data_IF_043770636025
#
_entry.id   IF_043770636025
#
_cell.length_a   1.000
_cell.length_b   1.000
_cell.length_c   1.000
_cell.angle_alpha   90.00
_cell.angle_beta   90.00
_cell.angle_gamma   90.00
#
_symmetry.space_group_name_H-M   'P 1'
#
loop_
_entity.id
_entity.type
_entity.pdbx_description
1 polymer ?
#
# COMPACT_ATOMS: atom_id res chain seq x y z
N UNK A 1 -9.05 -2.48 0.71
CA UNK A 1 -8.69 -4.26 0.05
C UNK A 1 -8.93 -4.24 -1.11
N UNK A 2 -9.62 -3.85 -2.19
CA UNK A 2 -9.96 -3.87 -3.55
C UNK A 2 -8.36 -3.63 -4.33
N UNK A 3 -8.02 -2.49 -3.93
CA UNK A 3 -6.71 -2.34 -4.64
C UNK A 3 -5.64 -2.74 -4.43
N UNK A 4 -5.53 -3.51 -3.12
CA UNK A 4 -4.41 -4.56 -2.58
C UNK A 4 -4.11 -5.58 -3.55
N UNK A 5 -5.86 -6.45 -3.41
CA UNK A 5 -6.12 -7.98 -4.73
C UNK A 5 -5.40 -7.24 -5.72
N UNK A 6 -5.77 -6.06 -6.91
CA UNK A 6 -5.35 -5.63 -7.62
C UNK A 6 -4.15 -5.71 -7.77
N UNK A 7 -3.56 -4.54 -7.08
CA UNK A 7 -1.97 -5.29 -7.24
C UNK A 7 -0.95 -6.04 -6.89
N UNK A 8 -1.22 -6.71 -5.93
CA UNK A 8 -0.75 -8.22 -5.94
C UNK A 8 -1.25 -8.86 -7.54
N UNK A 9 -1.80 -8.64 -7.84
CA UNK A 9 -2.33 -9.40 -9.10
C UNK A 9 -1.54 -8.96 -10.73
N UNK A 10 -0.99 -7.87 -10.84
CA UNK A 10 -0.73 -7.17 -11.44
C UNK A 10 0.61 -7.38 -11.25
N UNK A 11 1.39 -7.12 -9.86
CA UNK A 11 2.30 -7.65 -9.49
C UNK A 11 3.29 -8.76 -10.09
N UNK A 12 2.38 -10.06 -9.87
CA UNK A 12 2.61 -11.33 -10.72
C UNK A 12 2.19 -11.07 -12.20
N UNK A 13 2.09 -10.46 -13.00
CA UNK A 13 1.99 -10.12 -14.50
C UNK A 13 3.19 -9.66 -14.68
N UNK A 14 3.47 -8.11 -14.28
CA UNK A 14 4.81 -7.82 -14.70
C UNK A 14 5.40 -7.54 -13.91
N UNK A 15 5.94 -7.94 -12.87
CA UNK A 15 7.17 -8.37 -11.66
C UNK A 15 7.83 -8.96 -12.36
N UNK A 16 9.14 -8.40 -12.22
CA UNK A 16 10.43 -9.24 -12.93
C UNK A 16 10.64 -11.06 -11.73
N UNK A 17 10.39 -10.61 -10.77
CA UNK A 17 10.20 -12.00 -9.83
C UNK A 17 8.79 -12.40 -9.61
N UNK A 18 8.55 -13.58 -9.46
CA UNK A 18 7.13 -14.14 -9.51
C UNK A 18 6.90 -14.80 -8.37
N UNK A 19 6.83 -13.24 -7.35
CA UNK A 19 6.38 -13.49 -5.63
C UNK A 19 5.10 -14.84 -5.54
N UNK A 20 4.13 -14.64 -6.18
CA UNK A 20 2.91 -15.55 -6.37
C UNK A 20 2.78 -16.75 -7.23
N UNK A 21 4.07 -17.28 -7.62
CA UNK A 21 4.02 -18.45 -8.17
C UNK A 21 4.00 -18.11 -9.87
N UNK A 22 3.58 -19.27 -10.53
CA UNK A 22 3.64 -19.30 -11.94
C UNK A 22 1.87 -19.56 -12.00
N UNK A 23 0.89 -18.55 -12.05
CA UNK A 23 -0.19 -18.42 -12.13
C UNK A 23 -0.80 -17.87 -13.80
N UNK A 24 -1.84 -18.18 -14.28
CA UNK A 24 -2.46 -17.96 -15.87
C UNK A 24 -2.45 -16.21 -15.90
N UNK A 25 -1.76 -15.88 -16.68
CA UNK A 25 -1.73 -13.94 -16.78
C UNK A 25 -3.21 -13.87 -17.02
N UNK A 26 -3.95 -14.28 -17.83
CA UNK A 26 -5.31 -13.66 -18.11
C UNK A 26 -6.47 -14.08 -17.01
N UNK A 27 -6.21 -14.63 -16.00
CA UNK A 27 -7.09 -14.98 -14.60
C UNK A 27 -6.44 -13.98 -13.86
N UNK A 28 -4.94 -13.65 -13.85
CA UNK A 28 -4.37 -12.46 -12.87
C UNK A 28 -5.42 -11.18 -13.68
N UNK A 29 -5.07 -10.62 -14.55
CA UNK A 29 -6.01 -9.39 -15.64
C UNK A 29 -7.54 -9.28 -15.26
N UNK A 30 -8.13 -10.97 -15.32
CA UNK A 30 -9.70 -10.80 -14.72
C UNK A 30 -9.59 -9.99 -13.51
N UNK A 31 -9.14 -11.45 -12.52
CA UNK A 31 -9.17 -9.94 -11.28
C UNK A 31 -9.01 -9.32 -11.03
N UNK A 32 -8.09 -8.29 -11.34
CA UNK A 32 -7.04 -7.06 -10.97
C UNK A 32 -8.18 -6.07 -11.68
N UNK A 33 -8.96 -6.49 -12.83
CA UNK A 33 -9.74 -5.52 -13.86
C UNK A 33 -11.21 -5.20 -12.86
N UNK A 34 -11.51 -6.63 -12.13
CA UNK A 34 -13.02 -6.52 -11.56
C UNK A 34 -12.85 -5.93 -10.03
N UNK A 35 -11.51 -5.94 -9.51
CA UNK A 35 -11.14 -5.42 -8.16
C UNK A 35 -10.84 -4.06 -8.42
N UNK A 36 -10.27 -3.32 -9.64
CA UNK A 36 -10.22 -1.99 -9.82
C UNK A 36 -11.64 -1.45 -10.33
N UNK A 37 -12.49 -2.35 -11.26
CA UNK A 37 -13.37 -1.95 -11.62
C UNK A 37 -14.49 -1.24 -9.99
N UNK A 38 -14.38 -2.10 -9.38
CA UNK A 38 -15.16 -1.78 -7.88
C UNK A 38 -14.31 -0.75 -7.09
N UNK A 39 -13.20 -0.75 -7.21
CA UNK A 39 -12.46 0.50 -6.23
C UNK A 39 -12.60 1.95 -7.05
N UNK A 40 -12.21 2.16 -8.55
CA UNK A 40 -12.62 2.88 -9.22
C UNK A 40 -14.06 3.78 -9.12
N UNK A 41 -15.27 2.79 -9.43
CA UNK A 41 -16.76 2.98 -9.42
C UNK A 41 -17.22 3.93 -7.77
N UNK A 42 -16.22 2.90 -6.73
CA UNK A 42 -16.56 4.16 -5.50
C UNK A 42 -15.91 4.99 -5.27
N UNK A 43 -14.63 4.72 -5.57
CA UNK A 43 -13.66 6.54 -5.66
C UNK A 43 -14.41 7.57 -6.35
N UNK A 44 -14.92 6.98 -7.28
CA UNK A 44 -14.85 8.02 -8.42
C UNK A 44 -16.81 8.40 -8.15
N UNK A 45 -17.60 8.06 -7.62
CA UNK A 45 -18.53 7.92 -6.79
C UNK A 45 -18.87 9.04 -5.63
N UNK A 46 -17.79 8.75 -4.97
CA UNK A 46 -17.53 10.17 -3.81
C UNK A 46 -16.86 11.19 -4.27
N UNK A 47 -15.77 10.78 -5.43
CA UNK A 47 -15.13 11.91 -5.90
C UNK A 47 -16.09 12.83 -6.74
N UNK A 48 -17.24 12.91 -7.59
CA UNK A 48 -18.41 13.91 -8.20
C UNK A 48 -19.56 14.07 -6.95
N UNK A 49 -19.44 13.10 -5.98
CA UNK A 49 -20.75 13.55 -4.77
C UNK A 49 -19.94 14.70 -4.28
N UNK A 50 -18.82 14.40 -2.87
CA UNK A 50 -18.53 15.92 -2.47
C UNK A 50 -17.40 15.42 -2.05
N UNK A 51 -16.32 14.91 -2.32
CA UNK A 51 -15.01 14.87 -2.70
C UNK A 51 -14.45 15.01 -3.92
N UNK A 52 -14.19 15.89 -4.77
CA UNK A 52 -13.39 15.97 -5.66
C UNK A 52 -11.95 16.04 -5.42
N UNK A 53 -11.39 16.07 -4.38
CA UNK A 53 -9.92 15.98 -4.12
C UNK A 53 -9.42 14.90 -4.33
N UNK A 54 -9.92 13.76 -4.21
CA UNK A 54 -10.30 12.38 -4.61
C UNK A 54 -9.91 12.38 -6.01
N UNK A 55 -10.21 12.92 -7.00
CA UNK A 55 -9.80 12.64 -8.41
C UNK A 55 -8.25 12.92 -8.53
N UNK A 56 -7.51 13.85 -7.82
CA UNK A 56 -5.90 14.21 -7.81
C UNK A 56 -5.16 13.17 -7.39
N UNK A 57 -6.12 12.53 -5.94
CA UNK A 57 -5.34 11.66 -5.42
C UNK A 57 -5.49 10.38 -6.00
N UNK A 58 -6.59 9.70 -6.50
CA UNK A 58 -6.84 8.71 -7.02
C UNK A 58 -6.15 8.89 -8.17
N UNK A 59 -5.97 9.84 -9.12
CA UNK A 59 -4.91 9.99 -10.58
C UNK A 59 -3.27 9.54 -9.74
N UNK A 60 -3.10 10.00 -8.64
CA UNK A 60 -1.63 9.98 -8.37
C UNK A 60 -1.55 7.90 -8.11
N UNK A 61 -2.36 7.76 -6.96
CA UNK A 61 -3.27 6.33 -6.77
C UNK A 61 -2.99 5.46 -7.44
N UNK A 62 -3.59 5.55 -9.09
CA UNK A 62 -4.15 4.77 -10.17
C UNK A 62 -2.71 4.50 -10.92
N UNK A 63 -1.37 5.85 -10.93
CA UNK A 63 -0.31 5.87 -11.65
C UNK A 63 0.48 5.20 -10.95
N UNK A 64 1.01 5.40 -9.52
CA UNK A 64 1.94 4.09 -8.45
C UNK A 64 1.48 2.55 -8.83
N UNK A 65 -0.08 2.83 -8.84
CA UNK A 65 -0.77 1.12 -9.00
C UNK A 65 -0.42 0.73 -10.52
N UNK A 66 -0.35 1.38 -11.40
CA UNK A 66 0.28 0.70 -12.53
C UNK A 66 1.96 0.85 -13.37
N UNK A 67 2.46 1.88 -12.68
CA UNK A 67 3.81 1.66 -12.88
C UNK A 67 4.60 1.38 -11.81
N UNK A 68 4.46 0.85 -10.35
CA UNK A 68 5.05 0.03 -9.48
C UNK A 68 4.95 -0.98 -9.83
N UNK A 69 3.03 -1.98 -9.96
CA UNK A 69 3.17 -3.56 -10.37
C UNK A 69 3.59 -4.00 -11.15
N UNK A 70 3.57 -2.85 -12.59
CA UNK A 70 3.51 -3.62 -14.11
C UNK A 70 4.88 -3.37 -14.01
N UNK A 71 6.16 -2.52 -13.46
CA UNK A 71 7.17 -2.24 -13.75
C UNK A 71 7.22 -1.22 -15.26
N UNK A 72 6.38 -0.27 -15.23
CA UNK A 72 5.94 0.21 -16.37
C UNK A 72 7.43 1.28 -16.50
N UNK A 73 8.00 2.19 -17.70
CA UNK A 73 8.81 2.74 -17.61
C UNK A 73 10.24 2.03 -16.84
N UNK A 74 10.03 0.61 -16.88
CA UNK A 74 11.71 0.23 -17.39
C UNK A 74 11.76 -0.13 -15.58
N UNK A 75 10.80 -0.15 -14.97
CA UNK A 75 10.89 0.04 -13.40
C UNK A 75 11.21 0.73 -12.43
N UNK A 76 11.29 2.30 -13.17
CA UNK A 76 11.66 3.42 -12.46
C UNK A 76 11.39 3.79 -11.33
N UNK A 77 9.79 3.52 -11.11
CA UNK A 77 9.02 3.48 -9.78
C UNK A 77 9.05 2.13 -9.05
N UNK A 78 9.42 1.63 -9.21
CA UNK A 78 9.22 0.52 -8.98
C UNK A 78 10.61 0.10 -7.49
N UNK A 79 10.82 0.97 -6.70
CA UNK A 79 11.28 1.52 -5.26
C UNK A 79 10.72 1.97 -4.41
N UNK A 80 11.77 2.25 -3.04
CA UNK A 80 11.25 2.22 -1.97
C UNK A 80 10.09 3.91 -1.63
N UNK A 81 11.05 4.51 -2.25
CA UNK A 81 10.40 6.05 -2.36
C UNK A 81 8.49 6.29 -3.05
N UNK A 82 8.52 5.33 -3.92
CA UNK A 82 7.13 5.15 -4.72
C UNK A 82 6.69 4.20 -3.24
N UNK A 83 6.93 3.34 -2.76
CA UNK A 83 6.33 2.27 -2.31
C UNK A 83 5.49 3.37 -1.00
N UNK A 84 6.36 4.18 0.07
CA UNK A 84 6.01 5.11 0.78
C UNK A 84 5.13 5.83 0.27
N UNK A 85 5.22 6.62 -0.24
CA UNK A 85 4.06 7.81 -1.34
C UNK A 85 2.70 6.62 -1.19
N UNK A 86 2.56 5.82 -2.12
CA UNK A 86 1.89 5.55 -2.65
C UNK A 86 1.19 4.47 -1.59
N UNK A 87 1.54 3.77 -1.08
CA UNK A 87 0.80 2.79 0.25
C UNK A 87 1.01 4.01 1.42
N UNK A 88 1.77 4.09 1.83
CA UNK A 88 2.00 4.84 3.09
C UNK A 88 1.20 6.37 3.06
N UNK A 89 1.51 7.29 2.38
CA UNK A 89 1.12 8.69 2.40
C UNK A 89 -0.33 8.73 1.77
N UNK A 90 -0.48 8.30 0.34
CA UNK A 90 -1.74 8.92 -0.62
C UNK A 90 -3.19 7.91 0.44
N UNK A 91 -3.27 7.02 0.91
CA UNK A 91 -4.27 6.35 1.20
C UNK A 91 -4.62 7.29 2.62
N UNK A 92 -3.52 7.96 3.53
CA UNK A 92 -4.15 8.88 4.58
C UNK A 92 -4.36 9.77 4.30
N UNK A 93 -3.97 10.87 3.00
CA UNK A 93 -4.83 12.19 2.62
C UNK A 93 -6.51 11.71 1.84
N UNK A 94 -6.23 10.46 0.91
CA UNK A 94 -7.59 9.90 0.39
C UNK A 94 -8.68 9.60 1.66
N UNK A 95 -7.91 9.56 2.68
CA UNK A 95 -8.87 8.95 4.02
C UNK A 95 -9.51 10.38 4.64
N UNK A 96 -8.58 11.51 4.52
CA UNK A 96 -8.97 12.55 4.60
C UNK A 96 -10.05 13.35 3.80
N UNK A 97 -9.56 13.24 2.54
CA UNK A 97 -10.25 13.88 1.32
C UNK A 97 -11.99 13.20 1.65
N UNK A 98 -11.93 11.88 1.37
CA UNK A 98 -13.26 11.22 1.95
C UNK A 98 -14.63 11.78 2.81
N UNK A 99 -13.72 12.36 3.86
CA UNK A 99 -14.41 13.00 5.31
C UNK A 99 -14.56 14.52 5.04
N UNK A 100 -13.70 15.32 4.67
CA UNK A 100 -13.95 16.67 4.63
C UNK A 100 -13.41 17.29 3.29
N UNK A 101 -13.19 16.55 2.26
CA UNK A 101 -12.95 17.31 1.15
C UNK A 101 -11.55 18.10 1.16
N UNK A 102 -10.58 18.13 2.00
CA UNK A 102 -9.23 19.08 2.80
C UNK A 102 -8.45 17.60 2.92
N UNK A 103 -7.35 18.50 3.09
CA UNK A 103 -5.98 18.22 3.69
C UNK A 103 -5.61 18.92 4.83
N UNK A 104 -6.20 18.67 6.23
CA UNK A 104 -5.43 19.25 7.32
C UNK A 104 -4.17 18.90 8.40
N UNK A 105 -3.33 19.77 9.33
CA UNK A 105 -2.21 19.49 9.37
C UNK A 105 -2.41 17.78 10.47
N UNK A 106 -3.36 17.48 10.74
CA UNK A 106 -3.47 16.27 11.70
C UNK A 106 -3.17 15.23 10.19
N UNK A 107 -3.65 15.30 9.14
CA UNK A 107 -3.58 14.41 8.22
C UNK A 107 -2.14 14.05 7.39
N UNK A 108 -1.26 15.85 7.16
CA UNK A 108 -0.07 15.83 7.44
C UNK A 108 1.19 15.23 8.30
N UNK A 109 0.71 15.12 9.65
CA UNK A 109 1.10 14.36 10.43
C UNK A 109 0.89 13.07 10.37
N UNK A 110 -0.03 12.44 10.45
CA UNK A 110 -0.29 11.22 9.99
C UNK A 110 0.31 10.32 9.13
N UNK A 111 0.08 11.23 7.74
CA UNK A 111 0.68 10.49 6.46
C UNK A 111 2.22 10.95 6.63
N UNK A 112 3.25 11.98 7.40
CA UNK A 112 4.42 11.69 7.74
C UNK A 112 4.99 10.19 9.33
N UNK A 113 3.78 10.00 9.87
CA UNK A 113 3.50 8.81 10.58
C UNK A 113 3.66 7.37 9.82
N UNK A 114 2.70 7.46 9.04
CA UNK A 114 2.40 6.54 7.78
C UNK A 114 3.74 6.16 6.59
N UNK A 115 4.47 7.03 6.51
CA UNK A 115 5.59 7.23 5.78
C UNK A 115 6.74 6.61 6.43
N UNK A 116 7.10 6.85 8.01
CA UNK A 116 7.85 6.51 8.67
C UNK A 116 8.19 4.84 9.13
N UNK A 117 6.25 4.83 9.54
CA UNK A 117 5.89 3.41 9.56
C UNK A 117 6.28 2.05 8.15
N UNK A 118 6.04 2.54 7.34
CA UNK A 118 6.16 2.43 6.02
C UNK A 118 7.58 2.17 5.41
N UNK A 119 8.54 3.04 6.21
CA UNK A 119 9.61 3.10 5.84
C UNK A 119 10.27 1.86 6.51
N UNK A 120 10.14 2.07 7.81
CA UNK A 120 10.72 0.83 8.92
C UNK A 120 10.29 -0.61 8.76
N UNK A 121 8.99 -0.63 8.33
CA UNK A 121 8.71 -1.61 7.61
C UNK A 121 9.26 -2.38 6.09
N UNK A 122 8.79 -2.03 5.34
CA UNK A 122 9.91 -2.30 3.92
C UNK A 122 11.31 -2.06 4.09
N UNK A 123 11.54 -1.46 4.78
CA UNK A 123 13.61 -1.51 5.15
C UNK A 123 14.01 -3.02 6.12
N UNK A 124 13.38 -3.04 7.11
CA UNK A 124 13.50 -4.58 7.52
C UNK A 124 12.85 -5.85 6.78
N UNK A 125 11.48 -5.21 5.37
CA UNK A 125 10.69 -6.34 5.27
C UNK A 125 11.88 -7.45 4.14
N UNK A 126 12.48 -6.37 3.14
CA UNK A 126 13.78 -6.43 2.28
C UNK A 126 14.84 -7.59 3.22
N UNK A 127 15.66 -7.25 3.73
CA UNK A 127 16.62 -7.69 4.69
C UNK A 127 15.92 -9.02 5.10
N UNK A 128 14.92 -9.48 5.47
CA UNK A 128 13.95 -10.57 6.36
C UNK A 128 13.98 -11.32 4.77
N UNK A 129 13.17 -10.73 3.57
CA UNK A 129 13.31 -12.32 2.81
C UNK A 129 14.86 -11.80 2.18
N UNK A 130 15.99 -11.13 1.97
CA UNK A 130 16.54 -11.42 1.49
C UNK A 130 17.62 -12.74 2.69
N UNK A 131 17.68 -12.78 3.75
CA UNK A 131 18.07 -13.71 4.34
C UNK A 131 17.71 -15.12 4.51
N UNK A 132 16.20 -14.69 4.30
CA UNK A 132 15.25 -16.14 4.39
C UNK A 132 15.25 -16.73 2.68
N UNK A 133 16.00 -16.18 1.72
CA UNK A 133 16.18 -16.57 0.28
C UNK A 133 17.83 -16.81 0.29
N UNK A 134 18.32 -16.46 0.43
CA UNK A 134 20.12 -17.07 1.12
C UNK A 134 20.47 -17.78 2.20
N UNK A 135 19.53 -18.58 2.95
CA UNK A 135 19.64 -19.32 3.79
C UNK A 135 20.28 -18.53 4.89
N UNK A 136 20.11 -17.29 5.41
CA UNK A 136 21.34 -16.24 6.09
C UNK A 136 21.08 -17.02 7.46
N UNK A 137 21.88 -16.14 8.57
CA UNK A 137 21.81 -16.19 9.93
C UNK A 137 20.02 -16.24 10.25
N UNK A 138 20.45 -17.27 11.13
CA UNK A 138 18.58 -17.65 11.94
C UNK A 138 18.10 -16.72 12.83
N UNK A 139 19.05 -16.03 13.68
CA UNK A 139 19.62 -15.28 14.72
C UNK A 139 18.38 -13.79 14.11
N UNK A 140 19.48 -13.77 12.96
CA UNK A 140 19.34 -12.28 12.45
C UNK A 140 17.79 -12.17 11.71
N UNK A 141 17.16 -13.49 11.00
CA UNK A 141 15.83 -13.75 10.28
C UNK A 141 14.90 -13.59 11.05
N UNK A 142 14.89 -14.07 13.16
CA UNK A 142 14.21 -13.93 13.58
C UNK A 142 13.98 -12.55 14.45
N UNK A 143 14.74 -11.81 14.34
CA UNK A 143 15.03 -10.80 15.28
C UNK A 143 14.63 -9.44 14.06
N UNK A 144 14.60 -9.77 12.65
CA UNK A 144 13.99 -8.68 11.52
C UNK A 144 12.14 -9.50 11.46
N UNK A 145 11.84 -10.08 12.09
CA UNK A 145 10.43 -11.40 12.08
C UNK A 145 9.88 -10.34 12.86
N UNK A 146 10.19 -10.72 14.47
CA UNK A 146 9.95 -9.45 15.76
C UNK A 146 9.30 -8.60 15.23
N UNK A 147 10.58 -7.94 14.67
CA UNK A 147 10.53 -6.63 14.56
C UNK A 147 9.10 -5.85 13.50
N UNK A 148 9.00 -7.07 12.28
CA UNK A 148 7.77 -6.86 11.28
C UNK A 148 6.87 -7.37 12.06
N UNK A 149 7.02 -8.23 12.87
CA UNK A 149 5.70 -8.63 13.58
C UNK A 149 4.66 -7.21 14.43
N UNK A 150 5.97 -7.28 15.48
CA UNK A 150 5.73 -5.62 16.22
C UNK A 150 5.16 -4.44 15.74
N UNK A 151 5.87 -4.35 14.38
CA UNK A 151 5.40 -2.88 13.72
C UNK A 151 3.93 -3.24 13.54
N UNK A 152 3.42 -4.33 13.03
CA UNK A 152 2.07 -4.74 12.76
C UNK A 152 0.84 -4.65 13.70
N UNK A 153 1.09 -4.89 14.69
CA UNK A 153 0.87 -5.73 15.65
C UNK A 153 0.45 -3.67 16.70
N UNK A 154 1.89 -3.13 16.82
CA UNK A 154 1.30 -1.45 17.22
C UNK A 154 0.90 -0.98 16.67
N UNK A 155 0.59 -1.12 15.04
CA UNK A 155 -0.41 -0.29 14.06
C UNK A 155 -1.38 -0.86 14.56
N UNK A 156 -2.57 -2.30 14.56
CA UNK A 156 -3.44 -2.72 14.47
C UNK A 156 -3.76 -2.29 16.24
N UNK A 157 -2.94 -2.62 16.92
CA UNK A 157 -3.43 -1.45 18.71
C UNK A 157 -4.10 -0.58 18.44
N UNK A 158 -2.56 0.24 18.61
CA UNK A 158 -2.73 1.82 18.14
C UNK A 158 -4.29 2.08 17.30
N UNK A 159 -4.92 1.13 16.51
CA UNK A 159 -6.01 1.42 15.52
C UNK A 159 -7.25 1.76 16.57
N UNK A 160 -7.18 0.43 16.98
CA UNK A 160 -8.06 -0.44 17.59
C UNK A 160 -8.54 0.98 19.14
N UNK A 161 -7.30 1.17 20.00
CA UNK A 161 -7.61 1.57 21.04
C UNK A 161 -7.50 3.65 20.47
N UNK A 162 -7.61 4.18 19.44
CA UNK A 162 -7.73 5.08 19.03
C UNK A 162 -9.56 4.99 18.52
N UNK A 163 -10.11 3.91 18.24
CA UNK A 163 -11.50 4.14 18.25
C UNK A 163 -12.52 3.65 19.07
N UNK A 164 -11.76 3.15 20.31
CA UNK A 164 -12.36 3.20 21.57
C UNK A 164 -12.14 4.30 22.33
N UNK A 165 -11.22 4.94 22.29
CA UNK A 165 -10.79 6.46 23.12
C UNK A 165 -11.60 7.34 22.44
N UNK A 166 -11.90 7.14 21.03
CA UNK A 166 -13.08 8.09 20.25
C UNK A 166 -14.89 8.25 20.74
N UNK A 167 -14.78 6.89 21.56
CA UNK A 167 -16.88 6.42 22.07
C UNK A 167 -16.90 6.54 23.19
N UNK A 168 -15.58 6.95 24.36
CA UNK A 168 -15.80 7.11 25.08
C UNK A 168 -15.13 8.78 25.62
#
# INVERSE_FOLDING_TARGET
MAVGVAAHSLDAVGGKTKPWGNLPKRKLWIVSLIALGIAFTLGLYYAFLDSPLLIPIGIAEGFFLFAYNLELFGGKFHNNISTIISWGVLPVFAGSAIQTNSISIEALILAAVSALVTYVLISNSRIYKELKRSFGDVSLIHKKEIILKTITFGVIAGTVIFFILRFY
#
